data_IF_768150052952
#
_entry.id   IF_768150052952
#
_cell.length_a   1.000
_cell.length_b   1.000
_cell.length_c   1.000
_cell.angle_alpha   90.00
_cell.angle_beta   90.00
_cell.angle_gamma   90.00
#
_symmetry.space_group_name_H-M   'P 1'
#
loop_
_entity.id
_entity.type
_entity.pdbx_description
1 polymer ?
#
# COMPACT_ATOMS: atom_id res chain seq x y z
N UNK A 1 -23.15 -13.23 -54.03
CA UNK A 1 -23.71 -14.33 -53.26
C UNK A 1 -23.25 -15.15 -52.11
N UNK A 2 -22.85 -14.54 -50.74
CA UNK A 2 -23.04 -13.17 -50.34
C UNK A 2 -21.69 -12.45 -49.24
N UNK A 3 -21.21 -11.42 -49.55
CA UNK A 3 -20.29 -10.70 -49.18
C UNK A 3 -20.62 -10.33 -47.65
N UNK A 4 -20.42 -10.98 -46.44
CA UNK A 4 -20.39 -10.04 -45.21
C UNK A 4 -19.17 -9.51 -44.66
N UNK A 5 -19.27 -8.26 -44.98
CA UNK A 5 -18.60 -7.33 -43.92
C UNK A 5 -18.63 -7.40 -42.95
N UNK A 6 -18.10 -7.96 -41.83
CA UNK A 6 -18.62 -7.56 -40.62
C UNK A 6 -17.46 -5.83 -39.81
N UNK A 7 -18.60 -5.05 -39.93
CA UNK A 7 -17.88 -3.88 -39.60
C UNK A 7 -17.34 -3.94 -38.41
N UNK A 8 -15.95 -3.45 -38.47
CA UNK A 8 -14.88 -3.09 -37.24
C UNK A 8 -15.25 -1.69 -36.47
N UNK A 9 -15.96 -2.16 -35.28
CA UNK A 9 -16.77 -1.08 -34.54
C UNK A 9 -14.91 -0.98 -33.57
N UNK A 10 -14.58 -0.84 -33.89
CA UNK A 10 -13.20 -0.23 -32.94
C UNK A 10 -13.86 1.36 -31.87
N UNK A 11 -14.75 0.82 -30.94
CA UNK A 11 -15.53 1.83 -29.88
C UNK A 11 -13.96 2.17 -29.26
N UNK A 12 -13.35 3.46 -30.07
CA UNK A 12 -12.37 4.15 -28.93
C UNK A 12 -12.95 4.37 -27.79
N UNK A 13 -12.90 3.81 -26.39
CA UNK A 13 -13.15 3.99 -25.57
C UNK A 13 -11.84 5.85 -25.14
N UNK A 14 -12.32 6.73 -25.47
CA UNK A 14 -12.31 7.88 -24.35
C UNK A 14 -12.54 8.00 -23.35
N UNK A 15 -11.52 7.36 -21.97
CA UNK A 15 -11.44 7.10 -20.77
C UNK A 15 -10.53 8.59 -20.60
N UNK A 16 -11.19 9.38 -20.61
CA UNK A 16 -10.93 10.92 -19.82
C UNK A 16 -10.52 10.40 -18.35
N UNK A 17 -9.49 9.55 -18.06
CA UNK A 17 -9.30 9.69 -16.50
C UNK A 17 -9.23 10.92 -15.86
N UNK A 18 -10.35 10.65 -15.48
CA UNK A 18 -10.37 12.16 -14.50
C UNK A 18 -9.87 11.89 -13.07
N UNK A 19 -8.94 12.09 -12.93
CA UNK A 19 -7.85 12.27 -11.61
C UNK A 19 -8.36 13.29 -10.25
N UNK A 20 -8.64 13.01 -9.05
CA UNK A 20 -9.17 13.92 -8.29
C UNK A 20 -8.28 13.90 -7.07
N UNK A 21 -7.44 15.25 -6.50
CA UNK A 21 -6.83 14.95 -4.81
C UNK A 21 -8.00 15.86 -4.20
N UNK A 22 -7.87 14.58 -2.96
CA UNK A 22 -8.72 14.71 -1.83
C UNK A 22 -7.88 15.55 -1.02
N UNK A 23 -7.90 16.66 -0.03
CA UNK A 23 -6.87 16.85 0.74
C UNK A 23 -7.85 16.70 2.36
N UNK A 24 -7.31 15.43 3.42
CA UNK A 24 -8.03 14.45 4.17
C UNK A 24 -8.29 16.05 5.41
N UNK A 25 -7.07 16.75 5.58
CA UNK A 25 -7.07 17.35 6.71
C UNK A 25 -8.17 19.18 6.26
N UNK A 26 -7.96 19.35 5.38
CA UNK A 26 -8.57 20.70 4.45
C UNK A 26 -10.29 20.01 4.43
N UNK A 27 -10.45 18.66 4.44
CA UNK A 27 -11.90 17.68 3.97
C UNK A 27 -12.59 18.57 2.31
N UNK A 28 -11.51 18.93 1.14
CA UNK A 28 -11.92 19.53 0.41
C UNK A 28 -10.85 18.98 -0.95
N UNK A 29 -11.77 18.70 -2.56
CA UNK A 29 -11.62 18.88 -3.13
C UNK A 29 -10.16 19.54 -3.91
N UNK A 30 -9.38 19.52 -4.67
CA UNK A 30 -8.38 20.32 -4.60
C UNK A 30 -8.15 19.55 -6.06
N UNK A 31 -7.92 20.95 -6.83
CA UNK A 31 -7.91 20.87 -8.48
C UNK A 31 -6.40 21.59 -8.47
N UNK A 32 -6.00 20.37 -9.02
CA UNK A 32 -3.98 20.80 -8.86
C UNK A 32 -3.24 19.80 -10.38
N UNK A 33 -2.93 20.83 -11.11
CA UNK A 33 -1.91 21.35 -12.46
C UNK A 33 -1.44 19.64 -12.66
N UNK A 34 -0.53 19.10 -10.90
CA UNK A 34 0.22 17.89 -10.55
C UNK A 34 -0.48 17.26 -11.70
N UNK A 35 -1.55 17.35 -11.49
CA UNK A 35 -2.30 15.64 -11.90
C UNK A 35 -2.27 15.58 -13.25
N UNK A 36 -2.05 16.72 -14.43
CA UNK A 36 -2.08 16.18 -15.60
C UNK A 36 -0.36 15.11 -16.08
N UNK A 37 0.49 15.59 -14.78
CA UNK A 37 1.76 15.11 -15.34
C UNK A 37 1.39 13.49 -14.91
N UNK A 38 0.76 12.99 -14.25
CA UNK A 38 0.00 11.87 -14.13
C UNK A 38 -0.40 10.99 -15.05
N UNK A 39 -1.33 11.58 -15.87
CA UNK A 39 -1.68 11.11 -17.12
C UNK A 39 -1.08 10.47 -18.45
N UNK A 40 -0.09 11.10 -18.47
CA UNK A 40 1.09 10.11 -19.56
C UNK A 40 1.31 8.88 -18.70
N UNK A 41 1.33 8.84 -17.88
CA UNK A 41 2.00 7.79 -16.84
C UNK A 41 1.18 7.10 -16.18
N UNK A 42 1.67 5.25 -16.24
CA UNK A 42 1.18 4.86 -15.10
C UNK A 42 2.24 4.99 -14.08
N UNK A 43 1.57 4.65 -12.70
CA UNK A 43 2.05 5.00 -11.47
C UNK A 43 1.68 3.95 -10.10
N UNK A 44 2.48 3.80 -9.18
CA UNK A 44 2.41 3.25 -7.98
C UNK A 44 2.57 3.98 -6.70
N UNK A 45 1.99 4.06 -5.71
CA UNK A 45 2.16 4.73 -4.77
C UNK A 45 3.16 3.95 -3.51
N UNK A 46 3.50 4.20 -3.08
CA UNK A 46 4.59 3.67 -2.09
C UNK A 46 4.51 4.31 -0.78
N UNK A 47 4.08 3.37 0.28
CA UNK A 47 4.10 3.90 1.47
C UNK A 47 5.05 4.59 2.22
N UNK A 48 6.53 4.91 1.78
CA UNK A 48 7.50 6.01 2.16
C UNK A 48 6.85 7.09 1.43
N UNK A 49 6.26 7.57 0.74
CA UNK A 49 5.10 8.61 0.35
C UNK A 49 6.07 9.00 -1.16
N UNK A 50 6.39 8.25 -2.06
CA UNK A 50 7.21 8.42 -3.58
C UNK A 50 6.05 7.74 -4.32
N UNK A 51 5.69 8.22 -5.51
CA UNK A 51 5.55 7.78 -6.45
C UNK A 51 6.30 6.85 -7.54
N UNK A 52 5.81 5.78 -8.07
CA UNK A 52 6.90 4.96 -9.41
C UNK A 52 6.50 5.49 -10.36
N UNK A 53 6.96 6.03 -11.29
CA UNK A 53 6.27 6.60 -12.56
C UNK A 53 6.79 5.41 -13.23
N UNK A 54 5.81 5.50 -14.74
CA UNK A 54 6.32 4.85 -15.61
C UNK A 54 5.39 5.31 -16.88
N UNK A 55 6.48 6.22 -17.96
CA UNK A 55 5.95 6.94 -19.04
C UNK A 55 5.28 5.48 -20.08
N UNK A 56 4.31 5.90 -20.37
CA UNK A 56 3.41 5.28 -21.52
C UNK A 56 3.43 4.53 -22.66
N UNK A 57 4.32 5.85 -23.35
CA UNK A 57 4.96 5.94 -24.45
C UNK A 57 6.74 5.23 -24.42
N UNK A 58 7.65 6.16 -23.66
CA UNK A 58 9.01 6.16 -23.94
C UNK A 58 9.39 4.57 -23.01
N UNK A 59 8.35 4.45 -21.97
CA UNK A 59 8.93 3.76 -20.48
C UNK A 59 10.08 3.92 -19.82
N UNK A 60 10.28 5.17 -19.70
CA UNK A 60 11.06 5.97 -18.42
C UNK A 60 10.41 5.74 -17.57
N UNK A 61 11.08 4.82 -16.59
CA UNK A 61 11.07 4.95 -15.12
C UNK A 61 11.84 6.29 -14.37
N UNK A 62 10.92 6.74 -12.90
CA UNK A 62 11.49 7.71 -11.91
C UNK A 62 10.66 7.87 -10.57
N UNK A 63 10.97 7.99 -9.87
CA UNK A 63 10.43 8.25 -8.69
C UNK A 63 10.26 9.58 -8.69
N UNK A 64 9.28 9.78 -7.79
CA UNK A 64 8.51 11.30 -7.89
C UNK A 64 7.77 11.40 -6.47
N UNK A 65 8.71 12.77 -6.19
CA UNK A 65 7.82 13.02 -4.57
C UNK A 65 6.83 14.00 -5.12
N UNK A 66 5.79 14.43 -4.49
CA UNK A 66 4.73 14.97 -5.01
C UNK A 66 5.07 16.58 -3.96
N UNK A 67 5.51 16.23 -2.73
CA UNK A 67 5.36 17.69 -2.00
C UNK A 67 6.68 17.90 -2.39
N UNK A 68 8.09 17.87 -2.70
CA UNK A 68 9.05 18.53 -3.27
C UNK A 68 9.12 19.03 -4.32
N UNK A 69 8.76 18.14 -5.27
CA UNK A 69 8.71 17.89 -6.61
C UNK A 69 9.90 17.13 -7.44
N UNK A 70 10.75 16.69 -6.24
CA UNK A 70 11.69 16.13 -6.63
C UNK A 70 11.28 14.52 -7.46
N UNK A 71 12.54 14.60 -8.60
CA UNK A 71 12.65 13.06 -9.06
C UNK A 71 13.95 12.67 -9.18
N UNK A 72 13.45 11.15 -9.24
CA UNK A 72 14.84 9.90 -8.84
C UNK A 72 14.83 9.42 -10.46
N UNK A 73 15.34 9.49 -11.07
CA UNK A 73 15.46 9.01 -12.37
C UNK A 73 15.74 7.45 -11.89
N UNK A 74 15.15 6.47 -12.48
CA UNK A 74 14.99 4.97 -12.82
C UNK A 74 15.84 4.19 -13.72
N UNK A 75 15.52 3.23 -14.22
CA UNK A 75 16.20 2.69 -15.09
C UNK A 75 14.93 2.32 -15.84
N UNK A 76 15.13 2.01 -17.25
CA UNK A 76 13.79 2.06 -18.14
C UNK A 76 13.08 1.05 -17.66
N UNK A 77 11.82 0.15 -17.55
CA UNK A 77 11.54 -0.84 -17.85
C UNK A 77 11.61 -1.22 -19.08
N UNK A 78 12.55 -2.83 -19.25
CA UNK A 78 12.89 -2.89 -20.33
C UNK A 78 11.94 -4.30 -20.53
N UNK A 79 11.43 -4.99 -19.86
CA UNK A 79 11.05 -6.45 -20.31
C UNK A 79 9.36 -6.38 -19.64
N UNK A 80 9.06 -5.16 -19.95
CA UNK A 80 7.65 -4.94 -19.95
C UNK A 80 6.87 -5.49 -18.52
N UNK A 81 7.86 -5.29 -17.24
CA UNK A 81 7.35 -5.89 -16.12
C UNK A 81 6.48 -5.48 -15.49
N UNK A 82 6.48 -4.00 -15.71
CA UNK A 82 5.41 -3.04 -14.54
C UNK A 82 4.09 -2.82 -15.30
N UNK A 83 3.91 -3.01 -16.84
CA UNK A 83 3.10 -2.49 -17.55
C UNK A 83 2.01 -3.95 -17.93
N UNK A 84 2.64 -5.23 -17.17
CA UNK A 84 1.79 -6.67 -17.55
C UNK A 84 0.80 -7.29 -16.42
N UNK A 85 1.47 -6.68 -15.16
CA UNK A 85 0.45 -7.10 -13.98
C UNK A 85 -0.18 -6.26 -12.81
N UNK A 86 -0.62 -6.86 -12.02
CA UNK A 86 -1.33 -6.64 -10.77
C UNK A 86 -0.01 -5.90 -9.71
N UNK A 87 0.81 -5.31 -9.97
CA UNK A 87 1.88 -4.94 -9.23
C UNK A 87 1.97 -3.77 -7.73
N UNK A 88 3.07 -4.06 -6.93
CA UNK A 88 2.72 -3.43 -6.12
C UNK A 88 4.27 -2.74 -5.63
N UNK A 89 4.66 -1.78 -5.64
CA UNK A 89 5.71 -0.82 -5.12
C UNK A 89 6.00 -1.11 -3.62
N UNK A 90 7.28 -0.68 -3.01
CA UNK A 90 7.42 -0.46 -1.94
C UNK A 90 9.03 0.16 -2.14
N UNK A 91 9.29 0.98 -1.17
CA UNK A 91 11.02 1.44 -0.99
C UNK A 91 11.42 0.74 0.44
N UNK A 92 12.72 0.41 0.34
CA UNK A 92 13.39 0.37 1.49
C UNK A 92 13.20 1.07 3.00
N UNK A 93 13.78 2.25 2.29
CA UNK A 93 13.22 3.59 3.21
C UNK A 93 13.55 5.07 2.21
N UNK A 94 12.34 6.28 3.20
CA UNK A 94 12.43 6.67 2.00
C UNK A 94 14.15 7.74 1.57
N UNK A 95 13.53 7.91 0.64
CA UNK A 95 15.16 8.68 -0.58
C UNK A 95 15.41 9.92 0.26
N UNK A 96 17.33 9.55 0.61
CA UNK A 96 17.71 11.70 1.34
C UNK A 96 17.24 11.67 2.76
N UNK A 97 17.13 9.89 3.48
CA UNK A 97 17.09 10.33 4.88
C UNK A 97 18.21 9.91 5.73
N UNK A 98 19.27 9.15 4.59
CA UNK A 98 20.78 8.36 5.35
C UNK A 98 21.23 9.64 5.39
N UNK A 99 22.12 9.57 6.84
CA UNK A 99 22.87 10.62 7.40
C UNK A 99 24.39 9.98 7.28
N UNK A 100 23.80 8.76 7.41
CA UNK A 100 25.72 8.42 7.18
C UNK A 100 26.08 8.67 5.48
N UNK A 101 27.12 9.67 5.90
CA UNK A 101 28.17 10.15 4.44
C UNK A 101 28.89 9.16 3.97
N UNK A 102 29.37 8.20 4.64
CA UNK A 102 30.16 7.02 4.23
C UNK A 102 29.47 5.97 3.43
N UNK A 103 28.39 5.60 3.42
CA UNK A 103 27.47 4.79 2.92
C UNK A 103 26.36 5.51 1.86
N UNK A 104 26.88 5.18 0.33
CA UNK A 104 25.67 5.93 -0.37
C UNK A 104 24.46 4.90 -0.47
N UNK A 105 23.72 5.11 0.95
CA UNK A 105 22.62 4.38 0.83
C UNK A 105 21.72 4.03 -0.13
N UNK A 106 21.86 3.02 -1.29
CA UNK A 106 20.98 2.72 -1.92
C UNK A 106 19.42 2.05 -2.03
N UNK A 107 18.54 3.36 -1.99
CA UNK A 107 17.13 3.02 -2.18
C UNK A 107 16.79 1.74 -2.90
N UNK A 108 16.79 0.55 -2.46
CA UNK A 108 15.82 -0.33 -2.62
C UNK A 108 14.60 -0.58 -2.94
N UNK A 109 14.32 -0.28 -4.67
CA UNK A 109 13.02 -0.34 -4.91
C UNK A 109 12.79 -1.31 -5.50
N UNK A 110 11.26 -2.25 -4.33
CA UNK A 110 11.03 -3.43 -4.30
C UNK A 110 9.68 -3.50 -5.05
N UNK A 111 9.35 -3.88 -6.58
CA UNK A 111 8.21 -3.97 -7.61
C UNK A 111 7.85 -5.65 -7.09
N UNK A 112 6.50 -6.12 -6.85
CA UNK A 112 6.07 -7.22 -6.04
C UNK A 112 5.01 -7.55 -7.70
N UNK A 113 5.19 -8.46 -8.17
CA UNK A 113 3.83 -9.12 -9.26
C UNK A 113 3.35 -10.12 -7.89
N UNK A 114 1.82 -9.30 -7.94
CA UNK A 114 1.04 -10.22 -7.27
C UNK A 114 0.41 -11.49 -7.92
N UNK A 115 1.11 -11.73 -9.40
CA UNK A 115 0.39 -12.87 -10.19
C UNK A 115 1.47 -13.73 -9.90
N UNK A 116 2.74 -13.61 -10.18
CA UNK A 116 3.56 -14.24 -10.68
C UNK A 116 4.86 -14.24 -9.51
N UNK A 117 4.57 -13.69 -8.43
CA UNK A 117 5.74 -13.81 -7.32
C UNK A 117 7.10 -13.25 -7.70
N UNK A 118 7.09 -12.39 -8.49
CA UNK A 118 8.42 -11.81 -9.47
C UNK A 118 8.87 -10.53 -8.48
N UNK A 119 10.27 -10.47 -7.72
CA UNK A 119 11.01 -9.76 -6.87
C UNK A 119 11.61 -8.80 -7.96
N UNK A 120 11.74 -7.61 -8.01
CA UNK A 120 12.46 -6.83 -9.03
C UNK A 120 13.01 -6.02 -7.88
N UNK A 121 14.28 -5.48 -8.23
CA UNK A 121 15.30 -5.15 -7.07
C UNK A 121 16.61 -5.01 -8.43
N UNK A 122 16.91 -3.37 -8.28
CA UNK A 122 18.13 -3.07 -8.59
C UNK A 122 18.90 -3.59 -9.90
N UNK A 123 17.79 -3.85 -11.01
CA UNK A 123 18.10 -4.66 -12.44
C UNK A 123 18.08 -5.76 -12.49
N UNK A 124 17.65 -6.87 -11.11
CA UNK A 124 17.55 -8.12 -11.52
C UNK A 124 15.85 -8.57 -10.57
N UNK A 125 15.43 -9.29 -11.81
CA UNK A 125 14.42 -10.24 -11.59
C UNK A 125 14.76 -11.18 -10.78
N UNK A 126 14.18 -11.55 -9.50
CA UNK A 126 14.45 -13.13 -8.93
C UNK A 126 13.23 -13.43 -8.50
N UNK A 127 12.86 -14.53 -9.20
CA UNK A 127 11.59 -15.57 -9.04
C UNK A 127 11.50 -16.68 -7.43
N UNK A 128 10.97 -16.68 -6.84
CA UNK A 128 11.06 -17.54 -5.66
C UNK A 128 10.35 -18.66 -5.86
N UNK A 129 11.19 -19.19 -5.09
CA UNK A 129 10.80 -21.11 -5.39
C UNK A 129 9.46 -21.33 -5.36
N UNK A 130 9.24 -22.78 -6.19
CA UNK A 130 7.70 -22.65 -6.33
C UNK A 130 6.58 -23.70 -5.69
N UNK A 131 7.59 -24.11 -4.52
CA UNK A 131 6.95 -25.20 -3.67
C UNK A 131 5.46 -24.25 -3.11
N UNK A 132 5.40 -23.31 -2.62
CA UNK A 132 4.31 -23.28 -1.95
C UNK A 132 3.62 -21.55 -2.80
N UNK A 133 3.45 -21.16 -4.21
CA UNK A 133 3.22 -20.44 -4.61
C UNK A 133 2.21 -19.56 -4.42
N UNK A 134 0.54 -20.26 -4.59
CA UNK A 134 -0.58 -19.58 -3.82
C UNK A 134 -0.36 -18.96 -2.04
N UNK A 135 0.61 -19.49 -1.27
CA UNK A 135 0.66 -18.80 -0.37
C UNK A 135 1.51 -17.49 0.09
N UNK A 136 2.69 -17.50 -0.82
CA UNK A 136 3.29 -16.73 -0.80
C UNK A 136 2.85 -15.71 -1.59
N UNK A 137 2.16 -15.21 -2.47
CA UNK A 137 1.51 -14.57 -3.44
C UNK A 137 0.73 -13.92 -2.49
N UNK A 138 -0.22 -14.15 -2.32
CA UNK A 138 -0.98 -13.56 -0.61
C UNK A 138 -0.17 -12.85 0.42
N UNK A 139 0.84 -13.46 0.48
CA UNK A 139 1.35 -12.99 1.61
C UNK A 139 2.48 -12.05 1.04
N UNK A 140 2.84 -11.81 -0.32
CA UNK A 140 3.66 -10.79 -0.90
C UNK A 140 2.64 -9.43 -0.65
N UNK A 141 1.40 -9.45 -0.69
CA UNK A 141 0.42 -8.52 -0.66
C UNK A 141 -0.01 -7.45 0.82
N UNK A 142 0.94 -8.32 1.72
CA UNK A 142 1.09 -7.43 3.03
C UNK A 142 2.30 -7.32 3.37
N UNK A 143 3.00 -6.89 2.56
CA UNK A 143 4.40 -6.69 2.40
C UNK A 143 4.60 -4.79 3.23
N UNK A 144 5.32 -4.74 3.94
CA UNK A 144 5.61 -3.61 4.25
C UNK A 144 7.84 -3.61 4.39
N UNK A 145 8.02 -1.87 4.12
CA UNK A 145 9.31 -2.05 4.78
C UNK A 145 9.76 -1.51 5.97
N UNK A 146 10.74 -2.10 7.16
CA UNK A 146 11.32 -1.66 8.12
C UNK A 146 12.55 -1.08 8.55
N UNK A 147 13.01 -0.18 8.38
CA UNK A 147 14.42 -0.10 8.43
C UNK A 147 15.27 -0.15 6.87
N UNK A 148 15.83 -1.28 6.78
CA UNK A 148 16.78 -1.62 5.17
C UNK A 148 16.22 -3.04 4.75
N UNK A 149 14.95 -3.72 5.25
CA UNK A 149 14.10 -4.65 5.18
C UNK A 149 12.73 -4.85 4.86
N UNK A 150 12.15 -5.81 4.37
CA UNK A 150 10.43 -5.74 4.14
C UNK A 150 10.10 -7.21 4.61
N UNK A 151 8.85 -6.56 5.62
CA UNK A 151 8.44 -7.77 6.20
C UNK A 151 6.89 -8.32 5.75
N UNK A 152 6.67 -9.21 5.87
CA UNK A 152 5.25 -9.88 5.92
C UNK A 152 5.05 -10.40 6.77
N UNK A 153 3.78 -10.97 7.08
CA UNK A 153 3.19 -11.60 8.20
C UNK A 153 2.36 -12.92 7.62
N UNK A 154 2.63 -13.90 7.44
CA UNK A 154 2.11 -15.09 7.31
C UNK A 154 0.73 -15.50 8.58
N UNK A 155 -0.56 -15.22 8.10
CA UNK A 155 -1.52 -15.68 8.87
C UNK A 155 -1.91 -17.07 8.81
N UNK A 156 -1.24 -17.93 9.70
CA UNK A 156 -1.70 -19.51 10.08
C UNK A 156 -3.35 -19.55 9.60
N UNK A 157 -4.15 -20.44 8.78
CA UNK A 157 -5.11 -20.89 9.53
C UNK A 157 -4.87 -22.46 9.38
N UNK A 158 -5.56 -23.18 10.49
CA UNK A 158 -5.47 -22.39 11.76
C UNK A 158 -4.53 -22.93 12.81
N UNK A 159 -4.40 -21.95 13.77
CA UNK A 159 -3.01 -22.17 14.64
C UNK A 159 -2.67 -21.62 15.86
N UNK A 160 -3.56 -20.13 15.67
CA UNK A 160 -3.19 -19.29 16.77
C UNK A 160 -1.83 -18.85 16.75
N UNK A 161 -0.88 -19.12 15.39
CA UNK A 161 0.36 -18.34 15.39
C UNK A 161 0.23 -17.72 14.09
N UNK A 162 1.03 -16.16 14.50
CA UNK A 162 1.33 -15.02 13.44
C UNK A 162 2.55 -15.55 12.85
N UNK A 163 3.40 -15.60 11.41
CA UNK A 163 4.95 -15.72 11.16
C UNK A 163 5.13 -14.36 10.45
N UNK A 164 6.01 -13.89 11.09
CA UNK A 164 6.88 -12.79 10.50
C UNK A 164 7.63 -13.49 9.88
N UNK A 165 7.61 -12.98 8.13
CA UNK A 165 8.84 -13.19 7.14
C UNK A 165 9.52 -12.13 6.94
N UNK A 166 11.25 -11.91 7.00
CA UNK A 166 11.61 -10.82 6.20
C UNK A 166 12.44 -11.62 5.16
N UNK A 167 12.36 -10.41 3.94
CA UNK A 167 13.07 -10.61 3.52
C UNK A 167 14.17 -9.33 3.24
N UNK A 168 15.13 -9.68 3.08
CA UNK A 168 16.70 -9.21 3.02
C UNK A 168 17.61 -8.69 2.46
N UNK A 169 18.29 -7.88 0.90
CA UNK A 169 18.73 -7.57 0.06
C UNK A 169 20.23 -7.41 0.48
N UNK A 170 21.27 -8.32 1.13
CA UNK A 170 22.35 -8.00 0.95
C UNK A 170 22.94 -9.25 1.52
N UNK A 171 23.88 -9.60 1.03
CA UNK A 171 24.32 -8.99 -0.83
C UNK A 171 23.62 -9.67 -1.54
N UNK A 172 22.92 -10.76 -1.29
CA UNK A 172 21.65 -11.07 -2.70
C UNK A 172 20.06 -11.45 -1.58
N UNK A 173 19.13 -11.01 -2.44
CA UNK A 173 18.11 -11.44 -1.71
C UNK A 173 17.49 -12.35 -1.18
N UNK A 174 17.30 -12.61 0.40
CA UNK A 174 17.62 -13.60 0.94
C UNK A 174 16.22 -13.49 1.73
N UNK A 175 14.54 -14.51 1.68
CA UNK A 175 14.56 -14.71 2.54
C UNK A 175 14.50 -15.46 3.86
N UNK A 176 14.71 -14.64 4.55
CA UNK A 176 15.02 -15.15 6.26
C UNK A 176 13.68 -15.66 6.87
N UNK A 177 13.56 -16.86 7.42
CA UNK A 177 12.25 -17.48 7.56
C UNK A 177 11.60 -17.46 9.46
N UNK A 178 10.92 -16.69 9.08
CA UNK A 178 9.67 -17.06 9.88
C UNK A 178 9.42 -17.13 11.38
N UNK A 179 9.40 -15.98 11.77
CA UNK A 179 9.27 -15.38 13.69
C UNK A 179 7.84 -16.17 13.98
N UNK A 180 7.81 -17.03 14.28
CA UNK A 180 6.03 -17.65 15.28
C UNK A 180 5.83 -16.25 16.62
N UNK A 181 4.72 -15.94 16.00
CA UNK A 181 4.25 -15.03 17.02
C UNK A 181 3.10 -14.99 17.57
N UNK A 182 2.75 -15.51 18.78
CA UNK A 182 1.74 -15.99 19.57
C UNK A 182 0.58 -15.09 18.99
N UNK A 183 -1.16 -15.33 18.51
CA UNK A 183 -1.97 -14.52 18.65
C UNK A 183 -3.01 -14.84 19.76
N UNK A 184 -3.27 -14.17 20.53
CA UNK A 184 -4.13 -14.11 22.08
C UNK A 184 -5.54 -13.50 20.74
N UNK A 185 -6.22 -14.59 20.19
CA UNK A 185 -7.63 -14.43 19.74
C UNK A 185 -8.92 -14.38 20.46
N UNK A 186 -9.83 -13.70 20.53
CA UNK A 186 -11.34 -13.37 20.62
C UNK A 186 -12.13 -14.51 19.98
N UNK A 187 -12.65 -15.49 20.80
CA UNK A 187 -13.47 -16.53 19.84
C UNK A 187 -15.12 -16.15 19.07
N UNK A 188 -15.28 -14.60 19.28
CA UNK A 188 -16.58 -14.39 18.53
C UNK A 188 -16.29 -13.58 16.60
N UNK A 189 -15.26 -13.96 16.31
CA UNK A 189 -15.27 -13.41 15.14
C UNK A 189 -14.72 -14.44 13.74
N UNK A 190 -15.32 -14.54 12.91
CA UNK A 190 -15.37 -15.43 11.85
C UNK A 190 -14.05 -14.88 10.94
N UNK A 191 -14.15 -13.95 10.59
CA UNK A 191 -13.18 -13.02 9.65
C UNK A 191 -12.21 -11.58 10.68
N UNK A 192 -10.96 -12.07 9.63
CA UNK A 192 -10.20 -10.83 10.43
C UNK A 192 -9.33 -10.25 9.33
N UNK A 193 -9.44 -9.29 9.05
CA UNK A 193 -8.57 -8.62 7.97
C UNK A 193 -6.94 -8.39 8.37
N UNK A 194 -6.01 -8.31 8.11
CA UNK A 194 -5.13 -7.61 8.35
C UNK A 194 -4.05 -6.58 7.54
N UNK A 195 -3.61 -4.99 8.14
CA UNK A 195 -2.64 -4.76 7.49
C UNK A 195 -1.80 -4.18 8.30
N UNK A 196 -0.17 -4.53 7.38
CA UNK A 196 0.63 -4.31 8.14
C UNK A 196 1.26 -2.96 7.70
N UNK A 197 1.83 -2.39 8.62
CA UNK A 197 2.92 -0.90 8.52
C UNK A 197 3.83 -0.26 9.30
N UNK A 198 4.79 -0.10 8.86
CA UNK A 198 6.39 0.69 9.55
C UNK A 198 5.54 2.17 10.32
N UNK A 199 5.99 2.13 11.55
CA UNK A 199 5.75 3.57 12.05
C UNK A 199 7.34 3.52 13.15
N UNK A 200 8.26 4.86 13.20
CA UNK A 200 9.07 4.83 13.75
C UNK A 200 10.52 4.07 13.96
N UNK A 201 10.50 2.89 12.82
CA UNK A 201 11.63 1.96 12.78
C UNK A 201 10.87 0.65 13.51
N UNK A 202 9.37 0.69 13.81
CA UNK A 202 8.79 -0.52 14.26
C UNK A 202 7.52 -1.03 13.67
N UNK A 203 7.50 -2.58 13.92
CA UNK A 203 6.12 -3.16 12.78
C UNK A 203 4.99 -3.08 13.57
N UNK A 204 3.83 -2.44 12.69
CA UNK A 204 2.47 -2.71 13.22
C UNK A 204 1.94 -3.37 12.66
N UNK A 205 0.73 -4.37 12.51
CA UNK A 205 -0.79 -5.08 12.53
C UNK A 205 -2.04 -4.24 13.04
N UNK A 206 -2.72 -3.93 11.91
CA UNK A 206 -4.03 -3.50 12.51
C UNK A 206 -5.11 -4.73 12.16
N UNK A 207 -6.12 -5.07 13.04
CA UNK A 207 -6.64 -5.99 12.46
C UNK A 207 -8.11 -5.79 12.78
N UNK A 208 -8.72 -5.71 11.69
CA UNK A 208 -9.91 -5.68 11.16
C UNK A 208 -11.29 -6.69 11.92
N UNK A 209 -12.00 -6.50 12.89
CA UNK A 209 -12.92 -7.93 12.81
C UNK A 209 -13.99 -6.98 12.43
N UNK A 210 -14.91 -8.61 11.69
CA UNK A 210 -16.14 -8.22 11.27
C UNK A 210 -16.65 -9.82 11.44
N UNK A 211 -18.36 -9.30 11.54
CA UNK A 211 -19.38 -10.06 12.29
C UNK A 211 -19.24 -11.27 10.89
N UNK A 212 -20.05 -12.33 11.27
CA UNK A 212 -19.91 -13.42 10.29
C UNK A 212 -21.12 -13.31 9.32
N UNK A 213 -20.56 -12.85 7.80
CA UNK A 213 -21.77 -13.17 6.52
C UNK A 213 -21.87 -11.02 6.19
N UNK A 214 -20.82 -10.10 7.20
CA UNK A 214 -21.14 -8.75 6.49
C UNK A 214 -19.62 -8.10 6.83
N UNK A 215 -19.72 -7.62 5.59
CA UNK A 215 -18.70 -7.06 5.26
C UNK A 215 -18.49 -5.72 6.30
N UNK A 216 -18.35 -5.78 7.34
CA UNK A 216 -19.20 -4.20 8.38
C UNK A 216 -17.91 -5.04 9.39
N UNK A 217 -16.96 -3.72 9.77
CA UNK A 217 -15.56 -3.65 10.88
C UNK A 217 -16.46 -3.02 12.19
N UNK A 218 -16.66 -4.24 12.92
CA UNK A 218 -17.03 -4.19 14.79
C UNK A 218 -16.39 -3.41 15.66
N UNK A 219 -14.72 -3.91 15.32
CA UNK A 219 -14.18 -3.53 15.78
C UNK A 219 -12.63 -3.28 15.01
N UNK A 220 -11.78 -2.73 15.68
CA UNK A 220 -10.04 -2.36 15.56
C UNK A 220 -8.88 -2.87 16.65
N UNK A 221 -8.06 -3.26 16.51
CA UNK A 221 -7.38 -3.37 17.24
C UNK A 221 -6.06 -3.39 16.46
N UNK A 222 -5.00 -2.86 17.35
CA UNK A 222 -3.70 -2.27 16.72
C UNK A 222 -2.85 -3.12 17.46
N UNK A 223 -1.50 -3.44 17.24
CA UNK A 223 -0.55 -4.15 17.87
C UNK A 223 0.87 -4.02 17.06
N UNK A 224 1.57 -4.05 18.30
CA UNK A 224 3.09 -3.64 18.07
C UNK A 224 3.78 -4.87 17.86
N UNK A 225 5.12 -5.21 17.08
CA UNK A 225 5.66 -6.52 17.21
C UNK A 225 6.79 -6.23 17.91
N UNK A 226 6.53 -6.82 19.59
CA UNK A 226 7.76 -6.93 20.11
C UNK A 226 8.98 -8.17 19.76
N UNK A 227 9.91 -7.65 19.21
CA UNK A 227 10.74 -8.58 18.81
C UNK A 227 11.52 -9.05 19.94
N UNK A 228 12.03 -9.09 21.18
CA UNK A 228 12.11 -9.64 22.24
C UNK A 228 11.32 -10.75 22.63
N UNK A 229 10.08 -10.11 23.03
CA UNK A 229 8.84 -11.73 23.53
C UNK A 229 8.51 -12.18 22.20
N UNK A 230 8.72 -12.19 20.89
CA UNK A 230 7.69 -12.61 19.99
C UNK A 230 6.45 -12.02 19.72
N UNK A 231 6.69 -11.47 20.29
CA UNK A 231 4.96 -11.39 20.39
C UNK A 231 4.59 -10.34 20.08
N UNK A 232 2.69 -10.20 19.53
CA UNK A 232 2.03 -9.00 19.37
C UNK A 232 1.35 -8.50 20.74
N UNK A 233 1.89 -7.48 20.77
CA UNK A 233 1.83 -6.63 22.03
C UNK A 233 0.65 -5.59 21.40
N UNK A 234 -0.63 -5.47 21.78
CA UNK A 234 -2.13 -4.41 21.64
C UNK A 234 -1.64 -3.16 22.18
N UNK A 235 -1.49 -2.05 21.96
CA UNK A 235 -1.47 -0.23 21.88
C UNK A 235 -2.41 -0.01 21.68
N UNK A 236 -2.16 1.00 22.98
CA UNK A 236 -3.94 1.62 23.09
C UNK A 236 -3.77 3.09 22.29
N UNK A 237 -2.31 3.33 22.10
CA UNK A 237 -2.00 5.04 21.53
C UNK A 237 -1.31 4.74 19.99
N UNK A 238 -1.14 5.57 19.32
CA UNK A 238 -0.43 5.84 18.30
C UNK A 238 1.05 7.11 18.69
N UNK A 239 0.59 7.34 19.82
CA UNK A 239 2.19 8.21 20.13
C UNK A 239 2.19 9.50 19.40
N UNK A 240 0.70 10.17 19.46
CA UNK A 240 0.79 11.29 18.62
C UNK A 240 0.87 11.12 16.93
N UNK A 241 0.94 10.45 16.47
CA UNK A 241 0.78 10.08 15.06
C UNK A 241 -0.45 8.96 14.46
N UNK A 242 -1.04 9.23 12.93
CA UNK A 242 -2.27 8.87 12.89
C UNK A 242 -1.89 7.33 11.95
N UNK A 243 -2.70 6.60 11.14
CA UNK A 243 -2.20 5.21 10.33
C UNK A 243 -3.05 5.81 9.24
N UNK A 244 -2.41 5.54 8.02
CA UNK A 244 -3.21 5.58 7.22
C UNK A 244 -2.82 4.18 6.57
N UNK A 245 -4.83 4.11 5.94
CA UNK A 245 -4.31 2.12 5.18
C UNK A 245 -4.95 2.30 4.43
N UNK A 246 -4.59 2.02 3.10
CA UNK A 246 -5.18 1.47 1.54
C UNK A 246 -5.85 0.32 1.69
N UNK A 247 -6.56 0.41 0.79
CA UNK A 247 -7.89 -0.70 0.22
C UNK A 247 -6.84 -1.61 -0.22
N UNK A 248 -5.71 -1.39 -1.08
CA UNK A 248 -4.90 -2.67 -1.95
C UNK A 248 -3.82 -3.03 -0.94
N UNK A 249 -4.50 -2.76 1.02
CA UNK A 249 -3.25 -3.71 1.68
C UNK A 249 -2.18 -3.02 2.19
N UNK A 250 -2.25 -1.37 1.70
CA UNK A 250 -1.05 -0.93 2.01
C UNK A 250 -0.89 -0.06 3.32
N UNK A 251 0.20 -0.23 3.79
CA UNK A 251 -0.53 1.18 5.14
C UNK A 251 0.79 2.06 5.20
N UNK A 252 0.83 3.23 6.10
CA UNK A 252 1.73 3.99 6.14
C UNK A 252 1.72 5.17 7.80
N UNK A 253 2.64 5.75 8.30
CA UNK A 253 2.39 5.67 9.65
C UNK A 253 2.86 7.94 9.16
N UNK A 254 2.20 8.41 9.94
CA UNK A 254 2.53 10.29 9.61
C UNK A 254 2.48 11.20 11.08
N UNK A 255 3.31 11.64 11.68
CA UNK A 255 3.33 12.61 12.42
C UNK A 255 1.83 13.47 12.40
N UNK A 256 0.87 13.20 13.41
CA UNK A 256 -0.44 14.11 13.09
C UNK A 256 -0.53 15.51 13.06
N UNK A 257 0.44 15.94 13.81
CA UNK A 257 0.95 17.78 13.83
C UNK A 257 1.69 18.14 12.72
N UNK A 258 2.23 16.92 11.99
CA UNK A 258 2.62 17.26 10.53
C UNK A 258 1.76 17.06 9.34
N UNK A 259 0.75 16.05 9.52
CA UNK A 259 -0.87 16.11 8.51
C UNK A 259 -1.53 17.69 9.05
N UNK A 260 -1.84 18.00 10.51
CA UNK A 260 -2.66 18.62 10.52
C UNK A 260 -3.76 17.73 10.61
N UNK A 261 -3.85 16.42 11.46
CA UNK A 261 -4.82 15.73 11.81
C UNK A 261 -5.11 15.25 13.14
N UNK A 262 -5.98 14.87 13.85
CA UNK A 262 -6.62 14.31 14.68
C UNK A 262 -5.44 13.13 14.85
N UNK A 263 -4.49 13.00 16.06
CA UNK A 263 -3.96 11.55 16.51
C UNK A 263 -4.24 10.80 16.95
N UNK A 264 -3.49 9.73 17.10
CA UNK A 264 -4.51 8.77 17.13
C UNK A 264 -5.54 8.39 16.93
N UNK A 265 -5.43 8.40 15.28
CA UNK A 265 -6.35 8.00 14.48
C UNK A 265 -6.21 7.01 13.40
N UNK A 266 -6.77 6.26 13.00
CA UNK A 266 -6.77 5.25 11.82
C UNK A 266 -7.51 5.80 10.70
N UNK A 267 -6.90 6.12 9.48
CA UNK A 267 -7.77 6.52 8.11
C UNK A 267 -7.72 5.54 7.49
N UNK A 268 -8.79 4.62 7.13
CA UNK A 268 -8.91 3.83 6.05
C UNK A 268 -10.04 3.85 4.94
N UNK A 269 -9.47 3.36 3.79
CA UNK A 269 -10.59 2.94 2.96
C UNK A 269 -10.70 1.24 2.53
N UNK A 270 -11.89 0.93 1.92
CA UNK A 270 -12.33 0.17 2.09
C UNK A 270 -12.45 -0.76 0.33
N UNK A 271 -12.65 -1.93 0.33
CA UNK A 271 -12.80 -2.21 -1.33
C UNK A 271 -14.26 -2.00 -1.61
N UNK A 272 -14.56 -1.63 -2.95
CA UNK A 272 -15.20 -0.74 -3.70
C UNK A 272 -16.47 0.07 -3.07
N UNK A 273 -15.42 1.15 -2.04
CA UNK A 273 -16.24 2.33 -1.63
C UNK A 273 -15.41 3.59 -1.77
N UNK A 274 -15.69 4.65 -2.07
CA UNK A 274 -14.88 6.13 -2.08
C UNK A 274 -14.84 6.44 -0.53
N UNK A 275 -15.36 6.16 0.11
CA UNK A 275 -15.65 6.54 1.62
C UNK A 275 -14.15 6.88 2.52
N UNK A 276 -13.95 7.79 2.76
CA UNK A 276 -12.68 8.07 3.72
C UNK A 276 -13.59 7.21 5.32
N UNK A 277 -12.75 6.43 5.83
CA UNK A 277 -12.90 5.79 7.10
C UNK A 277 -12.40 5.97 8.44
N UNK A 278 -12.58 6.89 9.58
CA UNK A 278 -11.69 7.52 10.21
C UNK A 278 -12.04 6.77 11.80
N UNK A 279 -11.22 5.79 11.86
CA UNK A 279 -11.42 5.35 13.33
C UNK A 279 -10.44 6.47 14.38
N UNK A 280 -11.71 6.42 15.43
CA UNK A 280 -11.11 6.91 16.70
C UNK A 280 -10.12 6.48 17.63
N UNK A 281 -9.16 5.65 17.97
CA UNK A 281 -8.77 4.94 18.94
C UNK A 281 -9.24 5.00 20.38
N UNK A 282 -9.18 6.67 20.53
CA UNK A 282 -9.63 6.97 21.93
C UNK A 282 -10.93 6.75 22.38
N UNK A 283 -11.63 6.75 21.45
CA UNK A 283 -13.41 6.89 21.65
C UNK A 283 -13.82 5.54 21.47
N UNK A 284 -13.18 4.84 20.82
CA UNK A 284 -13.67 3.56 19.85
C UNK A 284 -14.62 3.60 18.99
N UNK A 285 -14.45 4.70 18.15
CA UNK A 285 -15.56 5.02 17.12
C UNK A 285 -15.09 5.35 15.30
N UNK A 286 -15.73 5.08 14.94
CA UNK A 286 -15.45 4.96 13.20
C UNK A 286 -16.59 5.87 12.64
N UNK A 287 -16.02 7.11 11.92
CA UNK A 287 -17.20 8.57 11.19
C UNK A 287 -16.58 8.15 10.07
N UNK A 288 -17.06 8.19 8.80
CA UNK A 288 -17.50 8.10 7.31
C UNK A 288 -17.26 9.31 7.12
N UNK A 289 -16.45 9.51 5.86
CA UNK A 289 -16.16 11.21 5.09
C UNK A 289 -16.28 10.30 3.89
N UNK A 290 -17.57 10.90 3.55
CA UNK A 290 -17.53 10.86 1.41
C UNK A 290 -16.83 12.36 1.11
N UNK A 291 -15.79 11.69 0.18
CA UNK A 291 -15.00 12.91 -0.66
C UNK A 291 -15.67 13.34 -1.89
N UNK A 292 -16.91 13.43 -1.94
CA UNK A 292 -17.79 13.87 -2.89
C UNK A 292 -18.93 13.57 -3.38
N UNK A 293 -20.36 13.96 -3.48
CA UNK A 293 -21.46 13.31 -3.68
C UNK A 293 -21.42 12.78 -5.54
N UNK A 294 -20.41 13.55 -6.13
CA UNK A 294 -20.58 13.80 -7.45
C UNK A 294 -19.77 12.64 -8.53
N UNK A 295 -18.83 11.94 -7.24
CA UNK A 295 -17.92 10.92 -7.50
C UNK A 295 -19.03 9.13 -7.53
N UNK A 296 -18.71 8.38 -8.47
CA UNK A 296 -19.50 7.57 -8.29
C UNK A 296 -19.12 6.24 -7.29
N UNK A 297 -19.98 5.48 -7.03
CA UNK A 297 -19.58 4.89 -5.88
C UNK A 297 -18.41 3.56 -5.93
N UNK A 298 -18.12 3.19 -7.46
CA UNK A 298 -17.33 2.26 -7.87
C UNK A 298 -16.05 2.94 -8.06
N UNK A 299 -15.67 4.07 -8.11
CA UNK A 299 -14.13 4.52 -7.84
C UNK A 299 -13.70 4.10 -6.96
N UNK A 300 -12.20 4.13 -7.18
CA UNK A 300 -10.96 3.21 -6.72
C UNK A 300 -10.25 4.24 -5.77
N UNK A 301 -10.38 4.93 -4.64
CA UNK A 301 -9.23 5.90 -3.91
C UNK A 301 -7.96 5.18 -3.34
N UNK A 302 -7.20 5.71 -3.51
CA UNK A 302 -5.73 5.73 -3.12
C UNK A 302 -5.14 6.63 -2.29
N UNK A 303 -4.85 6.49 -0.68
CA UNK A 303 -4.08 7.20 -0.09
C UNK A 303 -2.64 7.38 -0.30
N UNK A 304 -2.48 9.03 -0.94
CA UNK A 304 -0.91 8.93 -1.23
C UNK A 304 -0.15 9.86 -0.41
N UNK A 305 0.61 9.49 0.00
CA UNK A 305 1.38 9.52 1.35
C UNK A 305 2.46 10.34 0.57
N UNK A 306 3.11 11.67 1.73
CA UNK A 306 2.85 11.93 2.95
C UNK A 306 1.63 12.61 2.87
N UNK A 307 0.97 13.30 1.91
CA UNK A 307 0.34 14.61 1.67
C UNK A 307 -0.83 14.68 2.60
N UNK A 308 -1.51 13.84 3.05
CA UNK A 308 -2.76 13.32 4.10
C UNK A 308 -3.93 13.66 2.85
N UNK A 309 -3.59 13.25 2.00
CA UNK A 309 -4.11 13.22 0.61
C UNK A 309 -4.72 11.87 -0.02
N UNK A 310 -5.96 12.28 -0.43
CA UNK A 310 -6.09 10.80 -1.17
C UNK A 310 -6.58 11.23 -3.15
N UNK A 311 -5.68 10.90 -3.25
CA UNK A 311 -5.59 10.38 -5.30
C UNK A 311 -7.02 9.42 -5.24
N UNK A 312 -7.95 10.24 -6.07
CA UNK A 312 -9.42 9.66 -6.49
C UNK A 312 -8.80 9.21 -7.56
N UNK A 313 -8.94 7.90 -8.15
CA UNK A 313 -8.50 7.70 -9.93
C UNK A 313 -10.11 6.85 -9.80
N UNK A 314 -10.60 7.56 -11.26
CA UNK A 314 -12.03 7.03 -11.87
C UNK A 314 -11.88 5.30 -12.29
N UNK A 315 -11.05 4.82 -12.16
CA UNK A 315 -11.23 3.19 -12.42
C UNK A 315 -11.29 2.72 -11.62
N UNK A 316 -11.91 1.57 -12.23
CA UNK A 316 -11.99 0.36 -10.61
C UNK A 316 -11.29 -0.52 -11.44
N UNK A 317 -9.87 -0.69 -9.94
CA UNK A 317 -9.15 -1.58 -9.87
C UNK A 317 -9.25 -2.31 -9.27
N UNK A 318 -9.41 -3.44 -9.06
CA UNK A 318 -9.42 -4.54 -7.76
C UNK A 318 -8.86 -6.18 -8.70
#
# INVERSE_FOLDING_TARGET
DEEDEEEDATEEENDDDTLFLYSISRRQLQSSTLLNDLKDHFYWVTPQGWLLMLHRGSRQTFLWDLYTQQRISLPSDQDNFLAKSMTRCLLSHKPGTTTDSTSRSCVVVLVVDLNATVLWHKYQSTMLAEDHHDNVIINMRFLTAVGDKFCSCLIGIPGFVDYVVTLEFSPYPTVRRTLAVERKSSYFYDYVGHRLLESCGELFIVRFYHPCRQDKVVHIDVHRLDMAERAWVKVETLGGRVFFLDSAYSGASLSAEEAGLKGNCIYFLRCDDKGLYVYDMERGTTAIHNPGLDLLDDVTPVIVMPLSCILITGHSSC
#
